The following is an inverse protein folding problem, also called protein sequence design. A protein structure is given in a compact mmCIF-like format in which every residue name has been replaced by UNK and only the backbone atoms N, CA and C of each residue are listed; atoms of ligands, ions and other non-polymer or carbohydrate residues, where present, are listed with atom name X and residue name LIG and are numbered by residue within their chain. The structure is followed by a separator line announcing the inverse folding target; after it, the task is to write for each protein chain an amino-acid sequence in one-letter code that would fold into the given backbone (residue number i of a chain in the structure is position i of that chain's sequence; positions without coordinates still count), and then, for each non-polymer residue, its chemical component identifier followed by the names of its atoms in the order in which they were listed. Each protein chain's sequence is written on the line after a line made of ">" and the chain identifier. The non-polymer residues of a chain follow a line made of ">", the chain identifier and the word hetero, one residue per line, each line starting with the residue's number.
data_IF_825348318443
#
_entry.id   IF_825348318443
#
_cell.length_a   1.000
_cell.length_b   1.000
_cell.length_c   1.000
_cell.angle_alpha   90.00
_cell.angle_beta   90.00
_cell.angle_gamma   90.00
#
_symmetry.space_group_name_H-M   'P 1'
#
loop_
_entity.id
_entity.type
_entity.pdbx_description
1 polymer ?
#
# COMPACT_ATOMS: atom_id res chain seq x y z
N UNK A 1 2.01 4.20 -15.33
CA UNK A 1 2.21 5.16 -15.44
C UNK A 1 2.55 5.11 -16.75
N UNK A 2 1.79 6.49 -17.57
CA UNK A 2 2.00 6.52 -19.09
C UNK A 2 2.13 8.45 -18.90
N UNK A 3 2.80 8.46 -20.14
CA UNK A 3 3.41 10.35 -20.44
C UNK A 3 1.57 10.83 -20.82
N UNK A 4 1.96 11.55 -21.33
CA UNK A 4 0.55 12.58 -22.47
C UNK A 4 0.46 12.23 -23.48
N UNK A 5 1.28 11.64 -24.14
CA UNK A 5 0.68 10.46 -25.31
C UNK A 5 0.20 9.46 -25.51
N UNK A 6 0.45 8.47 -24.09
CA UNK A 6 -0.26 7.42 -23.92
C UNK A 6 1.21 6.64 -23.85
N UNK A 7 2.52 6.67 -23.75
CA UNK A 7 3.27 5.60 -23.75
C UNK A 7 3.91 5.71 -22.55
N UNK A 8 4.31 3.87 -22.55
CA UNK A 8 4.43 3.49 -21.12
C UNK A 8 5.53 4.24 -20.79
N UNK A 9 6.12 4.68 -19.30
CA UNK A 9 6.84 5.48 -18.63
C UNK A 9 7.23 4.29 -17.50
N UNK A 10 6.08 3.74 -16.62
CA UNK A 10 6.54 3.16 -15.65
C UNK A 10 5.53 2.04 -15.20
N UNK A 11 5.62 0.72 -15.09
CA UNK A 11 4.64 -0.18 -14.75
C UNK A 11 5.28 -1.53 -13.53
N UNK A 12 4.58 -0.87 -12.18
CA UNK A 12 4.36 -2.17 -11.02
C UNK A 12 4.18 -3.43 -11.16
N UNK A 13 4.64 -4.69 -10.94
CA UNK A 13 4.00 -6.31 -10.27
C UNK A 13 3.84 -5.90 -8.85
N UNK A 14 2.61 -6.45 -8.25
CA UNK A 14 2.33 -6.14 -7.07
C UNK A 14 2.13 -7.65 -6.38
N UNK A 15 2.60 -7.94 -5.01
CA UNK A 15 2.35 -9.11 -4.27
C UNK A 15 0.27 -8.76 -3.76
N UNK A 16 -0.14 -9.71 -3.85
CA UNK A 16 -1.41 -9.15 -2.69
C UNK A 16 -1.40 -8.79 -1.75
N UNK A 17 -0.69 -8.47 -0.92
CA UNK A 17 -0.21 -7.98 -0.10
C UNK A 17 0.22 -6.33 -0.97
N UNK A 18 0.17 -6.53 -1.49
CA UNK A 18 0.83 -4.61 -2.06
C UNK A 18 2.08 -4.39 -2.02
N UNK A 19 2.98 -5.79 -1.65
CA UNK A 19 4.84 -5.37 -2.15
C UNK A 19 5.12 -5.01 -3.89
N UNK A 20 5.42 -4.49 -3.97
CA UNK A 20 6.47 -3.91 -5.16
C UNK A 20 7.46 -5.30 -5.58
N UNK A 21 6.88 -6.52 -6.47
CA UNK A 21 7.84 -7.55 -6.67
C UNK A 21 8.89 -7.41 -7.41
N UNK A 22 8.39 -6.46 -8.88
CA UNK A 22 9.13 -6.01 -9.90
C UNK A 22 8.29 -4.47 -10.20
N UNK A 23 9.44 -3.87 -10.65
CA UNK A 23 8.88 -2.87 -11.64
C UNK A 23 10.24 -2.85 -13.10
N UNK A 24 9.37 -1.90 -14.09
CA UNK A 24 9.61 -1.84 -14.96
C UNK A 24 10.09 -0.36 -15.12
N UNK A 25 11.01 0.16 -15.42
CA UNK A 25 11.53 1.88 -15.71
C UNK A 25 11.69 1.92 -17.13
N UNK A 26 11.02 2.46 -18.01
CA UNK A 26 11.25 3.12 -19.49
C UNK A 26 12.27 4.25 -19.10
N UNK A 27 12.37 4.99 -18.64
CA UNK A 27 13.38 5.93 -18.10
C UNK A 27 14.01 5.99 -16.83
N UNK A 28 14.77 6.67 -16.40
CA UNK A 28 15.70 6.28 -15.31
C UNK A 28 15.04 7.27 -14.56
N UNK A 29 14.36 8.21 -15.08
CA UNK A 29 13.87 9.53 -14.33
C UNK A 29 11.94 8.91 -13.73
N UNK A 30 12.00 8.02 -14.55
CA UNK A 30 10.43 7.49 -13.92
C UNK A 30 10.54 6.64 -12.64
N UNK A 31 9.85 7.35 -11.73
CA UNK A 31 9.51 6.93 -10.28
C UNK A 31 8.11 7.02 -9.67
N UNK A 32 7.44 6.32 -9.37
CA UNK A 32 6.11 5.75 -9.03
C UNK A 32 5.98 5.67 -7.27
N UNK A 33 5.97 6.61 -6.41
CA UNK A 33 5.81 6.14 -5.00
C UNK A 33 4.31 5.30 -4.53
N UNK A 34 3.24 5.61 -5.08
CA UNK A 34 1.91 5.81 -5.04
C UNK A 34 1.99 3.76 -5.15
N UNK A 35 1.25 3.31 -3.89
CA UNK A 35 0.81 1.41 -4.27
C UNK A 35 -0.67 1.44 -3.88
N UNK A 36 -0.96 0.13 -3.29
CA UNK A 36 -2.29 0.18 -3.61
C UNK A 36 -2.96 0.87 -2.20
N UNK A 37 -4.23 1.63 -2.67
CA UNK A 37 -5.22 2.01 -1.87
C UNK A 37 -4.74 3.42 -0.86
N UNK A 38 -4.42 4.59 -1.40
CA UNK A 38 -3.71 5.73 -0.89
C UNK A 38 -2.09 5.00 0.10
N UNK A 39 -1.34 4.33 -0.48
CA UNK A 39 -0.41 3.61 -0.17
C UNK A 39 0.72 4.65 -0.76
N UNK A 40 1.77 4.99 0.21
CA UNK A 40 2.91 5.67 -0.14
C UNK A 40 4.03 4.93 0.34
N UNK A 41 4.96 4.60 -0.38
CA UNK A 41 6.34 3.49 -0.14
C UNK A 41 7.45 4.75 0.99
N UNK A 42 7.62 4.43 1.76
CA UNK A 42 8.94 5.11 2.27
C UNK A 42 10.21 4.15 1.99
N UNK A 43 11.06 4.31 1.12
CA UNK A 43 12.11 3.77 1.01
C UNK A 43 13.37 3.48 2.54
N UNK A 44 13.07 4.85 2.83
CA UNK A 44 14.08 4.82 4.40
C UNK A 44 13.78 3.35 5.44
N UNK A 45 12.32 3.09 5.23
CA UNK A 45 11.28 2.16 6.39
C UNK A 45 11.47 0.91 5.51
N UNK A 46 11.50 0.74 4.23
CA UNK A 46 10.46 -0.11 3.51
C UNK A 46 8.84 -0.45 3.55
N UNK A 47 8.74 0.54 4.40
CA UNK A 47 7.01 0.50 5.04
C UNK A 47 6.06 1.29 4.00
N UNK A 48 4.68 1.35 3.96
CA UNK A 48 4.06 1.81 3.05
C UNK A 48 3.22 3.03 4.44
N UNK A 49 3.23 4.33 3.87
CA UNK A 49 2.34 4.92 4.60
C UNK A 49 1.05 5.30 4.05
N UNK A 50 0.11 5.01 5.38
CA UNK A 50 -1.32 4.86 4.79
C UNK A 50 -2.05 5.86 5.50
N UNK A 51 -2.07 7.33 5.61
CA UNK A 51 -2.75 8.23 6.04
C UNK A 51 -2.59 8.50 7.23
N UNK A 52 -2.76 7.70 8.52
CA UNK A 52 -1.55 7.85 9.87
C UNK A 52 -0.88 6.71 10.78
N UNK A 53 -0.90 5.58 9.48
CA UNK A 53 -0.46 4.44 9.86
C UNK A 53 0.70 3.86 9.24
N UNK A 54 1.89 3.06 9.25
CA UNK A 54 3.12 2.01 8.55
C UNK A 54 2.37 1.03 8.17
N UNK A 55 2.41 0.26 7.03
CA UNK A 55 1.70 -0.89 6.34
C UNK A 55 2.72 -1.39 6.02
N UNK A 56 2.97 -2.83 6.88
CA UNK A 56 4.37 -3.67 6.34
C UNK A 56 4.31 -4.66 5.15
N UNK A 57 4.06 -4.79 3.95
CA UNK A 57 3.86 -4.77 2.63
C UNK A 57 4.11 -6.57 2.69
N UNK A 58 5.62 -6.89 2.98
CA UNK A 58 5.65 -8.18 3.36
C UNK A 58 4.63 -9.11 4.37
N UNK A 59 3.98 -8.98 5.34
CA UNK A 59 3.23 -9.63 6.05
C UNK A 59 2.08 -9.29 5.91
N UNK A 60 1.47 -8.26 5.67
CA UNK A 60 0.25 -7.62 4.84
C UNK A 60 -0.65 -6.88 6.15
N UNK A 61 0.72 -6.25 7.36
CA UNK A 61 -0.07 -5.62 8.56
C UNK A 61 0.04 -4.09 9.02
N UNK A 62 -0.55 -3.68 9.86
CA UNK A 62 -0.41 -2.20 10.57
C UNK A 62 0.84 -2.74 11.47
N UNK A 63 1.81 -1.44 11.50
CA UNK A 63 3.07 -1.62 12.51
C UNK A 63 2.48 -0.46 13.18
N UNK A 64 1.94 0.23 13.63
CA UNK A 64 1.22 1.00 14.21
C UNK A 64 -0.23 0.12 15.43
N UNK A 65 -0.22 0.50 16.39
CA UNK A 65 -1.38 0.35 17.04
C UNK A 65 -2.66 1.30 16.68
N UNK A 66 -3.38 1.04 15.87
CA UNK A 66 -5.14 2.02 15.40
C UNK A 66 -5.08 2.58 16.73
N UNK A 67 -5.20 4.22 16.67
CA UNK A 67 -5.54 5.72 17.95
C UNK A 67 -6.83 5.19 18.63
N UNK A 68 -7.62 4.41 17.81
CA UNK A 68 -8.87 3.71 18.51
C UNK A 68 -9.03 3.42 19.91
N UNK A 69 -8.02 3.03 20.46
CA UNK A 69 -8.49 2.56 22.13
C UNK A 69 -8.89 0.95 22.07
N UNK A 70 -9.16 0.69 23.37
CA UNK A 70 -9.82 -0.46 23.70
C UNK A 70 -11.06 -1.14 23.28
N UNK A 71 -11.50 0.64 22.72
CA UNK A 71 -13.25 -0.05 22.15
C UNK A 71 -12.81 -1.10 20.28
N UNK A 72 -11.40 -0.47 19.68
CA UNK A 72 -11.45 -0.90 18.78
C UNK A 72 -11.18 -2.59 18.67
N UNK A 73 -10.34 -3.01 20.03
CA UNK A 73 -10.19 -4.49 19.83
C UNK A 73 -11.03 -5.39 19.27
N UNK A 74 -12.50 -5.42 19.17
CA UNK A 74 -13.53 -6.02 18.83
C UNK A 74 -13.61 -5.64 17.18
N UNK A 75 -13.37 -4.99 16.84
CA UNK A 75 -13.23 -4.18 15.42
C UNK A 75 -12.25 -4.57 14.48
N UNK A 76 -10.73 -4.89 15.07
CA UNK A 76 -9.33 -4.97 14.94
C UNK A 76 -9.30 -5.98 14.33
N UNK A 77 -10.09 -7.01 15.25
CA UNK A 77 -9.77 -8.51 14.56
C UNK A 77 -10.16 -8.74 13.16
N UNK A 78 -11.22 -8.18 13.00
CA UNK A 78 -11.55 -8.07 11.56
C UNK A 78 -11.57 -7.34 10.48
N UNK A 79 -10.18 -5.83 10.67
CA UNK A 79 -10.01 -5.37 10.10
C UNK A 79 -8.29 -5.86 9.65
N UNK A 80 -7.67 -6.68 10.54
CA UNK A 80 -6.59 -7.61 10.16
C UNK A 80 -6.23 -8.16 8.76
N UNK A 81 -7.40 -7.76 7.95
CA UNK A 81 -6.42 -8.30 6.78
C UNK A 81 -7.33 -7.81 5.41
N UNK A 82 -5.96 -6.72 5.07
CA UNK A 82 -6.47 -5.93 4.01
C UNK A 82 -6.73 -7.25 2.63
N UNK A 83 -8.28 -7.60 2.49
CA UNK A 83 -8.47 -8.89 1.49
C UNK A 83 -7.74 -9.01 0.68
N UNK A 84 -7.03 -9.90 0.08
CA UNK A 84 -6.04 -10.19 -1.37
C UNK A 84 -6.92 -9.70 -2.97
N UNK A 85 -7.74 -8.98 -2.60
CA UNK A 85 -8.64 -8.47 -3.62
C UNK A 85 -8.47 -6.70 -3.47
N UNK A 86 -7.63 -6.28 -2.57
CA UNK A 86 -7.35 -4.65 -2.04
C UNK A 86 -8.88 -3.72 -1.92
N UNK A 87 -9.83 -4.66 -0.98
CA UNK A 87 -10.71 -4.00 -0.31
C UNK A 87 -11.08 -3.99 0.94
N UNK A 88 -10.69 -2.44 1.15
CA UNK A 88 -10.93 -2.13 2.82
C UNK A 88 -12.70 -1.95 3.23
N UNK A 89 -13.32 -2.61 3.74
CA UNK A 89 -14.89 -2.17 3.75
C UNK A 89 -15.42 -0.82 4.24
N UNK A 90 -15.08 -0.34 3.73
CA UNK A 90 -15.59 1.59 4.37
C UNK A 90 -17.18 0.83 5.14
N UNK A 91 -17.54 0.86 6.50
CA UNK A 91 -18.65 1.06 7.29
C UNK A 91 -18.58 2.20 8.00
N UNK A 92 -19.53 2.18 7.12
CA UNK A 92 -20.30 3.46 7.38
C UNK A 92 -21.02 3.63 8.79
#
# INVERSE_FOLDING_TARGET
>A
MTDKDGNLLWFGNYSGWGRLKKETKVTDSAYQPFRIQNQYADYETELHYNFFRYYEPETGRFVNQDSIGLLGVVTFIGLHLMRKDGLIPLVL
#
